data_IF_067348559458
#
_entry.id   IF_067348559458
#
_cell.length_a   1.000
_cell.length_b   1.000
_cell.length_c   1.000
_cell.angle_alpha   90.00
_cell.angle_beta   90.00
_cell.angle_gamma   90.00
#
_symmetry.space_group_name_H-M   'P 1'
#
loop_
_entity.id
_entity.type
_entity.pdbx_description
1 polymer ?
#
# COMPACT_ATOMS: atom_id res chain seq x y z
N UNK A 1 -24.98 -41.93 -25.70
CA UNK A 1 -23.94 -42.10 -27.11
C UNK A 1 -22.56 -42.66 -26.68
N UNK A 2 -22.36 -43.76 -26.93
CA UNK A 2 -21.34 -44.66 -26.67
C UNK A 2 -20.20 -43.72 -27.93
N UNK A 3 -19.05 -43.68 -28.50
CA UNK A 3 -17.78 -44.77 -28.22
C UNK A 3 -16.97 -44.62 -27.20
N UNK A 4 -16.02 -45.61 -26.30
CA UNK A 4 -15.11 -46.52 -26.97
C UNK A 4 -14.18 -46.12 -27.81
N UNK A 5 -13.14 -46.50 -27.27
CA UNK A 5 -12.41 -47.56 -26.75
C UNK A 5 -11.24 -47.60 -26.66
N UNK A 6 -9.97 -48.49 -26.28
CA UNK A 6 -8.95 -49.24 -26.59
C UNK A 6 -7.77 -48.29 -25.99
N UNK A 7 -6.42 -48.61 -25.64
CA UNK A 7 -5.77 -49.29 -25.60
C UNK A 7 -4.51 -49.10 -26.26
N UNK A 8 -3.14 -49.50 -26.38
CA UNK A 8 -2.89 -50.87 -25.69
C UNK A 8 -1.23 -50.46 -25.09
N UNK A 9 -0.79 -51.64 -24.51
CA UNK A 9 0.43 -52.14 -24.65
C UNK A 9 1.42 -51.68 -25.17
N UNK A 10 2.98 -51.67 -25.12
CA UNK A 10 3.50 -52.61 -23.65
C UNK A 10 5.28 -52.90 -24.05
N UNK A 11 5.71 -52.66 -22.87
CA UNK A 11 7.31 -52.37 -23.09
C UNK A 11 7.66 -53.97 -23.88
N UNK A 12 8.94 -53.74 -24.35
CA UNK A 12 9.82 -54.67 -23.95
C UNK A 12 11.19 -55.03 -24.72
N UNK A 13 12.26 -54.80 -24.38
CA UNK A 13 13.70 -55.47 -25.10
C UNK A 13 14.16 -54.49 -26.15
N UNK A 14 15.13 -54.40 -25.96
CA UNK A 14 16.74 -55.32 -25.61
C UNK A 14 18.01 -54.49 -26.34
N UNK A 15 19.05 -55.09 -26.03
CA UNK A 15 20.55 -55.08 -26.19
C UNK A 15 21.05 -53.77 -26.63
N UNK A 16 22.30 -53.22 -25.70
CA UNK A 16 23.58 -52.86 -26.56
C UNK A 16 23.99 -53.71 -27.30
N UNK A 17 24.51 -52.76 -28.25
CA UNK A 17 25.96 -53.40 -29.52
C UNK A 17 27.04 -52.74 -29.07
N UNK A 18 27.88 -53.50 -29.54
CA UNK A 18 29.31 -53.62 -28.67
C UNK A 18 30.20 -52.40 -28.92
N UNK A 19 31.47 -52.14 -28.27
CA UNK A 19 32.66 -51.34 -28.35
C UNK A 19 33.47 -51.93 -29.84
N UNK A 20 33.54 -50.77 -30.19
CA UNK A 20 34.62 -51.01 -31.85
C UNK A 20 35.64 -50.09 -31.06
N UNK A 21 37.03 -50.33 -30.72
CA UNK A 21 38.27 -49.29 -30.95
C UNK A 21 38.15 -49.34 -31.90
N UNK A 22 38.43 -47.66 -31.81
CA UNK A 22 39.03 -46.97 -33.12
C UNK A 22 40.85 -46.73 -32.85
N UNK A 23 41.21 -47.80 -33.10
CA UNK A 23 42.18 -47.99 -34.85
C UNK A 23 42.86 -46.46 -34.84
N UNK A 24 44.16 -46.26 -34.04
CA UNK A 24 44.94 -45.92 -34.33
C UNK A 24 44.93 -45.01 -35.95
N UNK A 25 43.94 -44.15 -36.36
CA UNK A 25 45.02 -43.64 -37.71
C UNK A 25 45.51 -42.06 -37.68
N UNK A 26 46.66 -42.66 -37.88
CA UNK A 26 47.55 -41.02 -37.90
C UNK A 26 46.83 -40.11 -38.90
N UNK A 27 46.22 -39.02 -38.19
CA UNK A 27 45.45 -37.80 -39.14
C UNK A 27 46.71 -37.45 -39.84
N UNK A 28 47.31 -37.52 -40.96
CA UNK A 28 47.93 -36.56 -41.47
C UNK A 28 47.38 -34.87 -41.74
N UNK A 29 48.03 -34.35 -40.77
CA UNK A 29 47.92 -33.08 -40.49
C UNK A 29 47.71 -32.13 -42.02
N UNK A 30 47.27 -32.04 -42.75
CA UNK A 30 47.04 -31.27 -43.92
C UNK A 30 47.69 -29.63 -43.32
N UNK A 31 48.84 -29.35 -43.55
CA UNK A 31 49.03 -27.71 -43.01
C UNK A 31 48.55 -26.66 -43.87
N UNK A 32 47.61 -27.18 -44.37
CA UNK A 32 46.57 -25.59 -45.04
C UNK A 32 45.31 -25.87 -44.41
N UNK A 33 44.72 -26.63 -43.52
CA UNK A 33 43.55 -26.04 -42.33
C UNK A 33 43.69 -24.81 -41.67
N UNK A 34 45.60 -24.92 -40.95
CA UNK A 34 45.49 -24.24 -39.89
C UNK A 34 44.83 -22.49 -39.91
N UNK A 35 44.80 -22.33 -40.89
CA UNK A 35 44.77 -20.84 -40.97
C UNK A 35 43.45 -20.23 -40.62
N UNK A 36 42.21 -21.36 -40.71
CA UNK A 36 41.10 -21.15 -41.07
C UNK A 36 40.26 -21.73 -39.44
N UNK A 37 40.91 -22.82 -38.76
CA UNK A 37 40.94 -22.64 -37.43
C UNK A 37 41.75 -21.36 -36.03
N UNK A 38 42.53 -21.00 -36.93
CA UNK A 38 42.66 -19.56 -35.65
C UNK A 38 41.78 -18.35 -36.39
N UNK A 39 41.57 -18.51 -37.31
CA UNK A 39 40.25 -17.02 -37.62
C UNK A 39 39.01 -17.42 -36.76
N UNK A 40 38.37 -18.79 -37.03
CA UNK A 40 37.34 -19.48 -35.89
C UNK A 40 37.69 -18.77 -34.59
N UNK A 41 38.78 -20.12 -33.92
CA UNK A 41 39.32 -19.22 -33.10
C UNK A 41 38.94 -17.34 -31.98
N UNK A 42 39.58 -16.92 -33.23
CA UNK A 42 39.34 -15.28 -33.21
C UNK A 42 38.21 -14.98 -33.20
N UNK A 43 36.97 -15.64 -34.05
CA UNK A 43 35.60 -15.08 -34.19
C UNK A 43 34.81 -15.47 -32.54
N UNK A 44 35.02 -17.17 -32.23
CA UNK A 44 34.65 -17.31 -30.84
C UNK A 44 35.03 -16.70 -29.63
N UNK A 45 36.64 -16.27 -29.88
CA UNK A 45 36.72 -15.49 -28.85
C UNK A 45 35.71 -13.66 -28.73
N UNK A 46 35.84 -12.94 -30.20
CA UNK A 46 35.14 -11.90 -30.02
C UNK A 46 33.63 -12.31 -29.54
N UNK A 47 32.89 -13.23 -30.00
CA UNK A 47 31.65 -13.50 -29.80
C UNK A 47 31.27 -14.04 -27.91
N UNK A 48 32.03 -14.85 -27.77
CA UNK A 48 32.45 -14.53 -26.00
C UNK A 48 32.78 -13.49 -25.25
N UNK A 49 33.56 -12.42 -25.74
CA UNK A 49 33.32 -11.42 -25.08
C UNK A 49 32.35 -9.63 -25.40
N UNK A 50 32.11 -10.05 -26.26
CA UNK A 50 30.40 -9.77 -27.18
C UNK A 50 29.05 -10.30 -25.43
N UNK A 51 29.46 -11.41 -25.43
CA UNK A 51 28.85 -11.96 -24.61
C UNK A 51 28.69 -11.95 -22.65
N UNK A 52 29.75 -11.72 -22.58
CA UNK A 52 30.43 -10.92 -21.54
C UNK A 52 30.21 -9.32 -21.08
N UNK A 53 30.05 -8.84 -21.92
CA UNK A 53 29.69 -7.41 -22.41
C UNK A 53 27.76 -7.40 -22.21
N UNK A 54 27.22 -7.97 -22.65
CA UNK A 54 25.76 -8.09 -22.50
C UNK A 54 25.47 -8.59 -21.29
N UNK A 55 25.87 -9.37 -20.56
CA UNK A 55 25.99 -10.27 -19.20
C UNK A 55 26.32 -9.38 -18.32
N UNK A 56 27.41 -8.52 -18.36
CA UNK A 56 27.71 -7.13 -17.20
C UNK A 56 26.53 -6.23 -17.26
N UNK A 57 25.89 -5.96 -18.75
CA UNK A 57 24.78 -5.34 -18.95
C UNK A 57 23.71 -5.67 -18.28
N UNK A 58 23.33 -7.01 -17.97
CA UNK A 58 22.34 -7.59 -17.15
C UNK A 58 22.46 -7.55 -16.29
N UNK A 59 23.80 -7.61 -15.52
CA UNK A 59 24.00 -7.77 -14.19
C UNK A 59 23.49 -6.25 -13.49
N UNK A 60 23.69 -4.97 -13.66
CA UNK A 60 23.46 -4.25 -13.44
C UNK A 60 22.04 -3.79 -13.92
N UNK A 61 21.39 -4.37 -14.83
CA UNK A 61 20.10 -4.23 -14.88
C UNK A 61 19.34 -5.38 -14.03
N UNK A 62 19.34 -6.23 -13.69
CA UNK A 62 19.01 -6.93 -12.79
C UNK A 62 19.41 -6.08 -11.38
N UNK A 63 20.25 -5.40 -10.95
CA UNK A 63 20.14 -4.25 -9.80
C UNK A 63 18.90 -4.02 -10.03
N UNK A 64 19.00 -2.94 -10.83
CA UNK A 64 18.16 -1.89 -11.17
C UNK A 64 16.48 -2.72 -11.22
N UNK A 65 16.88 -3.62 -11.65
CA UNK A 65 14.80 -5.13 -11.72
C UNK A 65 14.97 -4.91 -10.20
N UNK A 66 16.22 -5.43 -9.41
CA UNK A 66 15.64 -5.25 -7.80
C UNK A 66 15.22 -4.37 -6.84
N UNK A 67 16.51 -2.95 -7.08
CA UNK A 67 15.89 -2.08 -6.86
C UNK A 67 14.11 -1.60 -7.00
N UNK A 68 14.04 -1.33 -8.49
CA UNK A 68 12.68 -1.29 -8.61
C UNK A 68 11.75 -1.96 -7.82
N UNK A 69 11.75 -3.18 -7.96
CA UNK A 69 10.85 -4.12 -7.31
C UNK A 69 10.64 -4.07 -5.62
N UNK A 70 12.30 -3.67 -5.40
CA UNK A 70 11.56 -2.68 -3.78
C UNK A 70 11.45 -1.76 -3.50
N UNK A 71 11.21 -1.09 -4.49
CA UNK A 71 10.57 0.06 -4.35
C UNK A 71 9.02 0.32 -4.40
N UNK A 72 8.91 -0.98 -5.57
CA UNK A 72 6.98 -1.07 -6.17
C UNK A 72 6.72 -1.78 -4.59
N UNK A 73 7.42 -2.80 -4.12
CA UNK A 73 6.98 -3.86 -2.78
C UNK A 73 6.65 -2.59 -1.69
N UNK A 74 7.93 -1.65 -1.19
CA UNK A 74 7.78 -1.01 -0.63
C UNK A 74 6.69 0.34 -0.82
N UNK A 75 6.28 1.12 -1.99
CA UNK A 75 5.35 1.99 -2.50
C UNK A 75 3.60 1.25 -2.08
N UNK A 76 3.54 -0.04 -2.53
CA UNK A 76 2.70 -1.03 -2.23
C UNK A 76 2.09 -1.29 -0.33
N UNK A 77 3.41 -1.31 -0.32
CA UNK A 77 2.79 -1.82 1.52
C UNK A 77 2.75 -0.05 2.19
N UNK A 78 3.28 0.83 1.87
CA UNK A 78 2.65 2.34 2.15
C UNK A 78 1.33 2.40 2.01
N UNK A 79 1.29 2.03 0.33
CA UNK A 79 -0.28 2.33 0.23
C UNK A 79 -1.39 1.70 0.77
N UNK A 80 -1.12 0.40 0.60
CA UNK A 80 -1.76 -0.78 2.03
C UNK A 80 -1.98 -0.32 3.33
N UNK A 81 -0.91 0.72 3.96
CA UNK A 81 -1.47 1.12 4.79
C UNK A 81 -2.16 2.06 5.31
N UNK A 82 -1.38 3.45 4.17
CA UNK A 82 -2.30 4.35 4.58
C UNK A 82 -3.91 3.88 4.14
N UNK A 83 -4.22 3.30 3.31
CA UNK A 83 -5.79 2.78 2.57
C UNK A 83 -6.30 1.66 3.61
N UNK A 84 -5.55 0.88 5.06
CA UNK A 84 -5.91 0.93 6.22
C UNK A 84 -6.42 1.22 7.28
N UNK A 85 -5.42 2.75 7.05
CA UNK A 85 -5.46 3.82 8.20
C UNK A 85 -6.94 4.46 7.99
N UNK A 86 -6.95 4.27 6.78
CA UNK A 86 -8.38 5.83 5.94
C UNK A 86 -9.30 4.85 6.55
N UNK A 87 -9.16 3.45 6.17
CA UNK A 87 -10.52 2.82 6.69
C UNK A 87 -10.92 2.37 8.64
N UNK A 88 -10.03 2.57 9.24
CA UNK A 88 -9.95 2.72 10.79
C UNK A 88 -10.71 3.86 10.96
N UNK A 89 -10.04 4.90 10.73
CA UNK A 89 -10.08 6.41 10.89
C UNK A 89 -11.91 6.14 10.68
N UNK A 90 -12.24 5.82 9.17
CA UNK A 90 -13.56 6.10 8.77
C UNK A 90 -14.51 5.50 9.56
N UNK A 91 -14.27 4.47 9.68
CA UNK A 91 -15.41 3.40 10.90
C UNK A 91 -15.08 4.16 12.12
N UNK A 92 -13.99 4.16 12.47
CA UNK A 92 -14.06 4.98 14.31
C UNK A 92 -15.04 6.32 14.20
N UNK A 93 -14.83 7.52 13.46
CA UNK A 93 -15.13 8.85 13.16
C UNK A 93 -17.15 8.47 12.49
N UNK A 94 -17.01 7.26 11.85
CA UNK A 94 -18.31 7.46 11.27
C UNK A 94 -18.57 8.30 10.32
N UNK A 95 -17.63 8.88 9.61
CA UNK A 95 -17.41 9.71 8.32
C UNK A 95 -17.39 9.21 6.93
N UNK A 96 -17.38 10.24 6.34
CA UNK A 96 -17.36 9.68 4.59
C UNK A 96 -16.25 9.17 4.11
N UNK A 97 -15.93 8.70 3.13
CA UNK A 97 -14.08 8.80 2.51
C UNK A 97 -13.81 10.41 1.96
N UNK A 98 -14.66 10.90 1.48
CA UNK A 98 -13.97 12.27 1.19
C UNK A 98 -13.44 13.23 2.64
N UNK A 99 -14.19 12.99 3.50
CA UNK A 99 -13.98 13.39 4.86
C UNK A 99 -12.72 12.81 5.34
N UNK A 100 -12.46 11.93 5.61
CA UNK A 100 -10.95 11.09 5.53
C UNK A 100 -9.65 11.35 5.33
N UNK A 101 -10.21 11.79 3.89
CA UNK A 101 -9.18 11.92 3.05
C UNK A 101 -8.51 13.74 3.15
N UNK A 102 -9.44 14.45 3.38
CA UNK A 102 -9.10 15.55 3.74
C UNK A 102 -8.20 15.57 4.98
N UNK A 103 -9.20 15.20 6.23
CA UNK A 103 -8.32 14.79 7.80
C UNK A 103 -6.79 14.25 7.65
N UNK A 104 -6.65 13.16 6.77
CA UNK A 104 -5.68 12.51 6.12
C UNK A 104 -4.45 13.51 5.82
N UNK A 105 -5.21 14.51 4.79
CA UNK A 105 -4.08 15.50 3.99
C UNK A 105 -3.77 16.72 4.72
N UNK A 106 -4.55 16.79 5.97
CA UNK A 106 -4.31 18.04 7.05
C UNK A 106 -3.16 17.04 8.51
N UNK A 107 -2.83 16.11 8.08
CA UNK A 107 -1.51 15.47 9.22
C UNK A 107 -2.80 14.67 10.45
N UNK A 108 -3.87 14.51 10.30
CA UNK A 108 -5.09 13.78 11.36
C UNK A 108 -5.29 11.88 10.61
N UNK A 109 -4.05 11.35 10.78
CA UNK A 109 -3.78 10.02 10.14
C UNK A 109 -4.80 9.35 11.09
N UNK A 110 -4.55 9.71 12.75
CA UNK A 110 -5.09 8.65 13.55
C UNK A 110 -6.56 9.60 14.46
N UNK A 111 -7.23 8.36 15.22
CA UNK A 111 -8.20 8.85 16.00
C UNK A 111 -7.74 10.25 16.63
N UNK A 112 -6.64 9.29 17.43
CA UNK A 112 -5.52 9.89 18.51
C UNK A 112 -5.02 11.47 18.31
N UNK A 113 -4.88 11.60 17.36
CA UNK A 113 -4.22 13.22 16.61
C UNK A 113 -5.76 13.91 16.75
N UNK A 114 -6.57 13.66 16.69
CA UNK A 114 -8.37 14.07 16.84
C UNK A 114 -8.29 14.64 18.10
N UNK A 115 -7.79 13.29 19.23
CA UNK A 115 -8.46 13.78 20.50
C UNK A 115 -7.83 14.99 21.27
N UNK A 116 -6.47 15.49 20.54
CA UNK A 116 -5.64 16.54 20.94
C UNK A 116 -6.18 17.90 20.51
N UNK A 117 -6.64 17.88 19.36
CA UNK A 117 -6.68 19.27 18.50
C UNK A 117 -8.22 19.69 18.69
N UNK A 118 -8.20 21.03 18.90
CA UNK A 118 -9.71 21.78 18.74
C UNK A 118 -9.89 21.48 17.72
N UNK A 119 -11.92 22.05 17.13
CA UNK A 119 -12.83 21.81 16.60
C UNK A 119 -12.02 22.78 15.58
N UNK A 120 -11.67 24.43 15.73
CA UNK A 120 -10.81 25.04 15.49
C UNK A 120 -9.72 25.21 14.27
N UNK A 121 -8.97 24.47 15.36
CA UNK A 121 -7.33 23.67 14.65
C UNK A 121 -7.78 22.91 13.57
N UNK A 122 -8.74 21.82 13.67
CA UNK A 122 -8.61 21.27 12.35
C UNK A 122 -9.08 22.42 11.61
N UNK A 123 -10.41 23.54 11.62
CA UNK A 123 -10.62 23.95 10.85
C UNK A 123 -9.73 25.08 9.92
N UNK A 124 -8.69 25.27 10.82
CA UNK A 124 -7.50 26.19 10.33
C UNK A 124 -6.62 25.61 9.82
N UNK A 125 -6.06 23.83 9.55
CA UNK A 125 -5.41 23.03 9.25
C UNK A 125 -6.07 22.70 7.39
N UNK A 126 -7.87 22.63 7.79
CA UNK A 126 -8.24 22.11 6.28
C UNK A 126 -8.15 23.30 5.48
N UNK A 127 -8.43 24.53 5.89
CA UNK A 127 -8.45 26.13 5.39
C UNK A 127 -6.66 25.86 4.73
N UNK A 128 -5.80 25.29 4.77
CA UNK A 128 -4.54 25.34 4.24
C UNK A 128 -4.82 24.89 3.19
N UNK A 129 -5.93 23.78 3.26
CA UNK A 129 -5.87 22.68 1.74
C UNK A 129 -6.02 23.98 0.73
N UNK A 130 -5.54 23.20 -0.60
CA UNK A 130 -5.83 23.59 -2.07
C UNK A 130 -7.29 23.38 -2.10
N UNK A 131 -8.14 24.43 -2.41
CA UNK A 131 -9.64 24.64 -2.78
C UNK A 131 -10.59 24.67 -1.88
N UNK A 132 -9.98 25.02 -0.68
CA UNK A 132 -10.84 25.09 0.41
C UNK A 132 -10.71 26.42 1.14
N UNK A 133 -11.90 27.22 0.90
CA UNK A 133 -11.88 28.52 1.43
C UNK A 133 -12.25 28.56 3.38
N UNK A 134 -11.30 29.47 3.99
CA UNK A 134 -11.36 29.35 5.25
C UNK A 134 -12.94 29.33 5.90
N UNK A 135 -13.86 30.38 4.94
CA UNK A 135 -15.35 30.76 5.31
C UNK A 135 -16.23 29.67 5.16
N UNK A 136 -15.97 28.44 3.78
CA UNK A 136 -16.59 27.62 4.34
C UNK A 136 -16.30 26.07 4.80
N UNK A 137 -14.61 25.97 5.18
CA UNK A 137 -13.96 25.35 6.07
C UNK A 137 -15.27 25.34 7.54
N UNK A 138 -14.93 26.67 8.15
CA UNK A 138 -16.17 27.10 8.85
C UNK A 138 -17.26 26.62 8.77
N UNK A 139 -17.99 27.13 7.91
CA UNK A 139 -19.63 26.79 7.84
C UNK A 139 -19.89 25.71 7.73
N UNK A 140 -19.36 24.71 6.86
CA UNK A 140 -19.58 23.37 6.73
C UNK A 140 -18.78 22.52 7.83
N UNK A 141 -18.08 22.50 7.97
CA UNK A 141 -17.07 21.35 8.78
C UNK A 141 -16.77 21.33 10.36
N UNK A 142 -17.17 22.73 10.79
CA UNK A 142 -17.24 23.21 12.33
C UNK A 142 -17.89 22.07 13.16
N UNK A 143 -19.14 21.73 12.55
CA UNK A 143 -20.19 21.22 12.94
C UNK A 143 -20.07 19.40 13.62
N UNK A 144 -19.83 19.10 12.00
CA UNK A 144 -19.27 17.85 12.04
C UNK A 144 -17.82 17.05 13.12
N UNK A 145 -16.91 18.46 12.54
CA UNK A 145 -15.46 18.64 13.82
C UNK A 145 -16.16 18.35 15.49
N UNK A 146 -17.07 19.00 15.87
CA UNK A 146 -17.21 18.86 17.38
C UNK A 146 -17.27 17.59 17.82
N UNK A 147 -17.95 17.07 17.03
CA UNK A 147 -18.38 15.29 17.02
C UNK A 147 -16.75 14.78 16.97
N UNK A 148 -16.17 14.67 15.63
CA UNK A 148 -15.30 13.74 15.42
C UNK A 148 -13.81 14.27 16.12
N UNK A 149 -13.80 15.18 17.01
CA UNK A 149 -12.52 15.30 18.11
C UNK A 149 -12.95 14.78 19.06
N UNK A 150 -14.37 14.94 19.55
CA UNK A 150 -14.81 13.73 20.43
C UNK A 150 -14.55 12.26 20.51
N UNK A 151 -15.02 11.86 19.55
CA UNK A 151 -14.72 10.50 19.45
C UNK A 151 -13.71 9.96 18.83
N UNK A 152 -12.91 10.62 18.86
CA UNK A 152 -11.20 10.39 18.57
C UNK A 152 -10.55 10.60 20.31
N UNK A 153 -11.44 10.80 21.10
CA UNK A 153 -10.92 10.63 22.83
C UNK A 153 -11.05 8.94 23.04
N UNK A 154 -12.26 8.50 22.28
CA UNK A 154 -12.60 7.02 22.37
C UNK A 154 -11.96 5.55 21.55
N UNK A 155 -11.21 5.31 22.78
CA UNK A 155 -10.54 3.90 22.40
C UNK A 155 -11.28 3.07 21.99
N UNK A 156 -12.71 2.64 22.47
CA UNK A 156 -13.19 1.89 21.98
C UNK A 156 -13.64 2.25 20.41
N UNK A 157 -13.96 0.81 19.65
CA UNK A 157 -14.59 1.05 18.53
C UNK A 157 -16.55 1.26 18.50
N UNK A 158 -16.90 0.19 19.28
CA UNK A 158 -18.32 -0.30 19.81
C UNK A 158 -18.77 0.80 20.41
N UNK A 159 -17.82 1.39 21.81
CA UNK A 159 -18.94 2.83 22.36
C UNK A 159 -18.51 3.77 21.45
N UNK A 160 -17.27 4.12 20.64
CA UNK A 160 -17.89 5.36 19.44
C UNK A 160 -18.79 5.20 18.54
N UNK A 161 -18.98 4.19 18.09
CA UNK A 161 -20.38 3.65 17.45
C UNK A 161 -21.70 3.96 18.27
N UNK A 162 -21.96 3.47 19.25
CA UNK A 162 -22.63 4.06 20.36
C UNK A 162 -23.04 5.23 20.44
N UNK A 163 -21.88 5.92 20.69
CA UNK A 163 -22.28 7.32 20.70
C UNK A 163 -22.52 8.05 19.90
N UNK A 164 -21.61 7.76 18.64
CA UNK A 164 -22.02 8.47 17.60
C UNK A 164 -23.56 8.29 16.97
N UNK A 165 -23.87 6.80 17.11
CA UNK A 165 -25.69 6.84 16.98
C UNK A 165 -26.50 7.45 17.79
N UNK A 166 -26.37 7.78 18.61
CA UNK A 166 -26.73 8.33 20.29
C UNK A 166 -27.04 9.79 19.91
N UNK A 167 -25.83 10.33 19.41
CA UNK A 167 -25.51 11.62 19.42
C UNK A 167 -26.00 11.99 17.95
N UNK A 168 -26.78 12.05 17.13
CA UNK A 168 -26.70 12.11 15.87
C UNK A 168 -26.91 13.74 15.37
N UNK A 169 -27.23 15.05 16.54
CA UNK A 169 -27.48 16.49 16.46
C UNK A 169 -26.42 16.97 17.27
N UNK A 170 -25.56 17.60 16.41
CA UNK A 170 -24.44 18.39 17.34
C UNK A 170 -24.32 19.94 17.07
N UNK A 171 -25.84 20.21 16.95
CA UNK A 171 -26.18 21.87 16.90
C UNK A 171 -26.01 22.15 18.09
N UNK A 172 -25.72 23.72 18.30
CA UNK A 172 -25.36 24.57 19.34
C UNK A 172 -26.69 24.53 20.20
N UNK A 173 -27.87 24.13 19.65
CA UNK A 173 -29.43 24.48 20.30
C UNK A 173 -29.22 23.21 21.15
N UNK A 174 -28.60 21.91 20.45
CA UNK A 174 -28.83 20.27 21.20
C UNK A 174 -27.87 20.38 22.20
N UNK A 175 -26.34 20.87 22.00
CA UNK A 175 -25.43 20.96 22.79
C UNK A 175 -25.83 21.79 23.88
N UNK A 176 -26.53 23.56 24.02
CA UNK A 176 -26.85 23.73 25.07
C UNK A 176 -27.73 22.86 25.86
N UNK A 177 -28.79 22.24 24.77
CA UNK A 177 -30.70 21.76 25.85
C UNK A 177 -29.32 20.18 26.51
N UNK A 178 -28.33 19.52 25.97
CA UNK A 178 -27.65 18.75 27.26
C UNK A 178 -26.55 19.12 27.76
N UNK A 179 -26.94 20.68 27.96
CA UNK A 179 -26.00 21.69 29.21
C UNK A 179 -24.23 21.33 29.17
N UNK A 180 -23.94 20.84 27.74
CA UNK A 180 -22.67 21.32 27.15
C UNK A 180 -21.98 22.19 26.68
N UNK A 181 -22.77 22.90 26.36
CA UNK A 181 -22.51 23.96 25.59
C UNK A 181 -21.82 25.22 26.53
N UNK A 182 -20.72 25.44 26.17
CA UNK A 182 -19.76 26.76 26.87
C UNK A 182 -19.35 27.90 25.91
N UNK A 183 -19.19 28.97 26.41
CA UNK A 183 -18.38 30.23 25.46
C UNK A 183 -17.00 29.38 25.22
N UNK A 184 -16.95 29.82 24.27
CA UNK A 184 -15.40 29.06 23.18
C UNK A 184 -15.24 27.43 22.94
N UNK A 185 -17.01 27.15 23.08
CA UNK A 185 -16.84 25.70 23.29
C UNK A 185 -16.09 24.66 22.31
N UNK A 186 -16.03 25.81 20.94
CA UNK A 186 -14.79 25.46 19.49
C UNK A 186 -13.01 25.15 19.91
N UNK A 187 -12.78 25.59 20.77
CA UNK A 187 -12.13 25.45 21.26
C UNK A 187 -11.22 24.84 22.21
N UNK A 188 -12.56 24.04 22.55
CA UNK A 188 -12.03 22.51 23.40
C UNK A 188 -11.36 21.85 22.49
N UNK A 189 -10.36 20.58 23.25
CA UNK A 189 -10.49 19.58 22.95
C UNK A 189 -11.15 17.91 23.13
N UNK A 190 -10.92 17.05 21.97
CA UNK A 190 -11.73 15.78 22.54
C UNK A 190 -12.12 15.36 23.96
N UNK A 191 -10.89 15.00 24.65
CA UNK A 191 -10.98 15.08 26.03
C UNK A 191 -11.87 15.97 26.85
N UNK A 192 -12.01 17.03 26.47
CA UNK A 192 -12.61 18.13 27.26
C UNK A 192 -13.60 18.03 27.27
N UNK A 193 -14.15 17.96 26.09
CA UNK A 193 -15.35 17.91 25.37
C UNK A 193 -16.05 16.14 26.07
N UNK A 194 -15.80 15.33 25.63
CA UNK A 194 -16.08 14.25 26.15
C UNK A 194 -16.12 14.04 27.89
N UNK A 195 -15.31 14.63 28.74
CA UNK A 195 -15.55 14.43 29.87
C UNK A 195 -16.67 15.92 30.53
N UNK A 196 -17.05 16.72 29.42
CA UNK A 196 -18.01 17.50 30.27
C UNK A 196 -19.76 16.24 29.34
N UNK A 197 -19.24 15.79 28.51
CA UNK A 197 -20.58 15.15 28.14
C UNK A 197 -20.76 13.76 29.31
N UNK A 198 -20.05 13.58 29.66
CA UNK A 198 -19.81 12.75 30.51
C UNK A 198 -20.52 13.19 31.85
N UNK A 199 -20.41 14.41 32.08
CA UNK A 199 -20.47 14.83 33.37
C UNK A 199 -21.62 15.59 33.41
N UNK A 200 -22.41 16.03 32.18
CA UNK A 200 -23.98 16.08 32.35
C UNK A 200 -24.85 15.24 31.65
N UNK A 201 -24.00 13.57 31.97
CA UNK A 201 -24.84 12.35 31.65
C UNK A 201 -25.82 12.62 30.07
N UNK A 202 -25.21 13.29 29.44
CA UNK A 202 -25.11 13.02 27.49
C UNK A 202 -24.78 12.24 26.92
N UNK A 203 -23.76 11.12 27.44
CA UNK A 203 -23.42 10.09 27.08
C UNK A 203 -23.60 8.95 28.11
#
# INVERSE_FOLDING_TARGET
MLPTLVAAYGGTTRTSPPVLAPQDSEEEVDEAKLPRLEEEERKAKKFTRQLRKVSKKRRGFREWLDELYEYYEYATSEMATKEEQQAKLKTHLAITPKTVGFLYDAGYTTPASLREATPNEVVAKLAELPGLDFKKAKAYYLRPLRRMVMLGDIEDLDEARTVAAKLQKWSIVELVRLGVWVEGFDDLNGVQIHEKMKGCGAI
#
